data_IF_354828904424
#
_entry.id   IF_354828904424
#
_cell.length_a   1.000
_cell.length_b   1.000
_cell.length_c   1.000
_cell.angle_alpha   90.00
_cell.angle_beta   90.00
_cell.angle_gamma   90.00
#
_symmetry.space_group_name_H-M   'P 1'
#
loop_
_entity.id
_entity.type
_entity.pdbx_description
1 polymer ?
#
# COMPACT_ATOMS: atom_id res chain seq x y z
N UNK A 1 29.78 49.43 26.25
CA UNK A 1 28.93 49.76 24.88
C UNK A 1 28.02 48.74 25.03
N UNK A 2 26.70 48.79 24.98
CA UNK A 2 25.54 47.98 25.59
C UNK A 2 24.85 47.75 24.54
N UNK A 3 24.26 46.37 24.27
CA UNK A 3 22.99 45.64 23.84
C UNK A 3 22.98 44.23 23.64
N UNK A 4 22.03 43.56 23.95
CA UNK A 4 20.38 43.55 23.78
C UNK A 4 20.60 42.68 22.11
N UNK A 5 19.86 41.66 22.21
CA UNK A 5 18.46 40.96 22.80
C UNK A 5 18.55 39.79 21.88
N UNK A 6 18.14 38.67 22.70
CA UNK A 6 16.84 37.64 22.37
C UNK A 6 16.48 37.25 21.17
N UNK A 7 16.26 35.83 20.74
CA UNK A 7 15.10 35.13 20.42
C UNK A 7 15.69 34.76 19.07
N UNK A 8 15.73 33.60 18.99
CA UNK A 8 14.99 33.04 18.28
C UNK A 8 15.11 31.23 17.89
N UNK A 9 14.42 30.48 18.98
CA UNK A 9 14.07 28.54 18.75
C UNK A 9 13.03 28.28 17.34
N UNK A 10 14.07 28.11 16.66
CA UNK A 10 13.40 27.11 15.92
C UNK A 10 13.83 26.02 16.01
N UNK A 11 13.10 24.95 16.36
CA UNK A 11 13.18 23.32 16.56
C UNK A 11 12.86 23.32 14.85
N UNK A 12 13.49 22.98 14.48
CA UNK A 12 13.53 22.18 12.80
C UNK A 12 13.04 20.62 12.97
N UNK A 13 11.19 20.23 13.06
CA UNK A 13 10.69 19.11 13.28
C UNK A 13 10.71 18.99 11.44
N UNK A 14 12.34 18.08 11.61
CA UNK A 14 12.20 17.22 10.47
C UNK A 14 11.45 16.54 10.12
N UNK A 15 10.11 16.71 9.63
CA UNK A 15 8.99 15.81 8.55
C UNK A 15 10.06 14.64 7.74
N UNK A 16 9.83 13.54 8.69
CA UNK A 16 10.10 12.46 8.07
C UNK A 16 9.22 11.84 7.12
N UNK A 17 8.90 12.85 6.17
CA UNK A 17 7.99 11.73 5.38
C UNK A 17 8.74 11.37 3.93
N UNK A 18 9.30 10.01 3.83
CA UNK A 18 9.87 9.21 3.27
C UNK A 18 9.58 9.39 1.78
N UNK A 19 10.17 9.68 0.90
CA UNK A 19 9.37 9.60 -0.75
C UNK A 19 9.63 8.05 -0.70
N UNK A 20 8.49 7.95 -1.05
CA UNK A 20 8.04 6.82 -1.66
C UNK A 20 8.16 7.10 -3.09
N UNK A 21 9.20 6.63 -3.81
CA UNK A 21 8.82 7.14 -5.31
C UNK A 21 7.57 6.24 -5.59
N UNK A 22 6.20 6.53 -6.34
CA UNK A 22 5.30 6.25 -6.81
C UNK A 22 6.05 5.58 -7.90
N UNK A 23 7.10 5.40 -8.55
CA UNK A 23 6.93 4.28 -9.88
C UNK A 23 6.28 3.17 -9.90
N UNK A 24 5.34 2.84 -10.77
CA UNK A 24 4.67 1.77 -11.16
C UNK A 24 5.04 0.54 -10.23
N UNK A 25 3.70 0.56 -9.56
CA UNK A 25 3.22 -0.86 -9.16
C UNK A 25 4.01 -2.29 -9.60
N UNK A 26 4.84 -2.84 -8.59
CA UNK A 26 6.29 -3.71 -9.44
C UNK A 26 5.34 -4.73 -9.32
N UNK A 27 5.57 -5.74 -10.25
CA UNK A 27 5.14 -7.50 -10.41
C UNK A 27 5.59 -7.83 -8.32
N UNK A 28 4.36 -8.36 -7.67
CA UNK A 28 4.85 -9.09 -6.55
C UNK A 28 5.55 -10.27 -6.53
N UNK A 29 6.53 -10.29 -5.97
CA UNK A 29 7.28 -11.44 -5.80
C UNK A 29 6.73 -12.56 -4.81
N UNK A 30 6.88 -13.56 -5.04
CA UNK A 30 6.64 -14.93 -4.44
C UNK A 30 8.29 -15.55 -4.00
N UNK A 31 8.66 -15.96 -2.33
CA UNK A 31 7.50 -15.97 -1.56
C UNK A 31 7.04 -14.43 -1.16
N UNK A 32 5.84 -14.67 -0.74
CA UNK A 32 4.78 -13.18 -0.13
C UNK A 32 5.62 -12.66 0.80
N UNK A 33 5.57 -10.84 1.14
CA UNK A 33 6.04 -10.42 1.98
C UNK A 33 4.94 -9.21 2.21
N UNK A 34 4.65 -9.44 3.57
CA UNK A 34 3.76 -7.50 4.01
C UNK A 34 4.69 -6.28 3.02
N UNK A 35 3.73 -5.69 2.46
CA UNK A 35 4.67 -4.37 1.63
C UNK A 35 4.54 -3.13 2.41
N UNK A 36 6.11 -3.08 2.59
CA UNK A 36 6.34 -1.31 3.51
C UNK A 36 5.46 -0.23 2.77
N UNK A 37 4.99 0.12 4.29
CA UNK A 37 4.02 1.16 3.95
C UNK A 37 4.85 2.65 3.48
N UNK A 38 4.65 3.37 2.96
CA UNK A 38 5.31 4.90 3.17
C UNK A 38 4.36 5.56 4.08
N UNK A 39 3.87 4.81 4.67
CA UNK A 39 3.52 5.87 5.88
C UNK A 39 3.60 5.01 7.30
N UNK A 40 3.62 5.98 8.34
CA UNK A 40 3.70 4.73 9.47
C UNK A 40 2.29 4.85 10.06
N UNK A 41 2.60 3.31 10.80
CA UNK A 41 0.88 2.51 10.94
C UNK A 41 0.24 2.94 12.45
N UNK A 42 1.37 3.31 12.99
CA UNK A 42 0.72 4.36 14.35
C UNK A 42 0.20 5.28 14.24
N UNK A 43 0.66 6.50 13.22
CA UNK A 43 -0.35 7.43 12.45
C UNK A 43 -1.90 7.23 11.98
N UNK A 44 -2.05 6.04 11.77
CA UNK A 44 -3.36 5.73 10.57
C UNK A 44 -3.25 6.39 9.17
N UNK A 45 -4.12 6.68 8.36
CA UNK A 45 -4.46 7.20 7.63
C UNK A 45 -5.20 8.54 7.33
N UNK A 46 -4.87 9.16 7.77
CA UNK A 46 -5.77 10.57 8.10
C UNK A 46 -5.94 11.44 7.15
N UNK A 47 -6.89 12.23 7.24
CA UNK A 47 -8.15 11.93 7.65
C UNK A 47 -9.19 10.69 7.86
N UNK A 48 -8.90 9.60 7.34
CA UNK A 48 -10.04 8.82 7.18
C UNK A 48 -10.04 6.97 8.04
N UNK A 49 -8.64 6.84 8.14
CA UNK A 49 -8.63 5.75 8.71
C UNK A 49 -7.57 6.00 10.21
N UNK A 50 -8.43 5.58 11.47
CA UNK A 50 -7.91 5.49 12.39
C UNK A 50 -6.43 4.13 12.33
N UNK A 51 -5.38 4.52 13.48
CA UNK A 51 -4.34 3.45 13.32
C UNK A 51 -4.74 2.44 13.96
N UNK A 52 -5.76 2.23 14.71
CA UNK A 52 -6.32 0.93 15.24
C UNK A 52 -6.86 0.13 13.76
N UNK A 53 -7.61 1.11 13.00
CA UNK A 53 -8.12 0.50 11.91
C UNK A 53 -6.98 -0.16 10.77
N UNK A 54 -5.83 0.94 10.88
CA UNK A 54 -5.01 -0.22 9.48
C UNK A 54 -3.94 -1.11 10.67
N UNK A 55 -3.61 -0.96 11.52
CA UNK A 55 -2.90 -2.12 12.32
C UNK A 55 -4.07 -3.72 12.44
N UNK A 56 -5.06 -3.50 12.46
CA UNK A 56 -5.85 -4.72 12.34
C UNK A 56 -5.69 -5.14 10.56
N UNK A 57 -6.43 -4.01 9.77
CA UNK A 57 -6.83 -4.37 8.56
C UNK A 57 -4.92 -4.91 8.30
N UNK A 58 -4.10 -4.10 8.18
CA UNK A 58 -2.42 -4.26 7.47
C UNK A 58 -1.75 -5.73 8.25
N UNK A 59 -1.68 -5.38 9.99
CA UNK A 59 -0.67 -6.40 10.84
C UNK A 59 -1.45 -8.05 11.11
N UNK A 60 -2.72 -7.72 10.61
CA UNK A 60 -3.51 -8.98 11.02
C UNK A 60 -3.87 -9.58 9.80
N UNK A 61 -5.35 -8.60 9.20
CA UNK A 61 -5.86 -9.86 8.17
C UNK A 61 -5.10 -9.52 6.66
N UNK A 62 -4.27 -8.02 6.44
CA UNK A 62 -3.25 -8.81 5.05
C UNK A 62 -2.07 -9.67 5.38
N UNK A 63 -1.22 -9.62 6.30
CA UNK A 63 -0.77 -10.75 7.06
C UNK A 63 -0.98 -12.18 7.23
N UNK A 64 -2.88 -12.48 7.22
CA UNK A 64 -3.17 -13.97 6.99
C UNK A 64 -3.12 -14.00 5.94
N UNK A 65 -3.44 -13.73 4.99
CA UNK A 65 -3.28 -13.85 3.49
C UNK A 65 -1.94 -14.09 2.99
N UNK A 66 -0.84 -13.21 3.35
CA UNK A 66 0.33 -13.77 3.30
C UNK A 66 0.96 -14.83 3.97
N UNK A 67 0.68 -14.72 4.87
CA UNK A 67 1.19 -16.23 5.36
C UNK A 67 0.55 -17.31 4.97
N UNK A 68 -0.86 -17.23 4.85
CA UNK A 68 -1.74 -18.95 4.10
C UNK A 68 -1.00 -18.72 2.79
N UNK A 69 -0.66 -17.79 1.59
CA UNK A 69 -0.52 -17.67 0.40
C UNK A 69 1.05 -19.02 0.79
N UNK A 70 2.14 -18.21 1.46
CA UNK A 70 3.16 -18.59 1.57
C UNK A 70 3.17 -20.48 1.91
N UNK A 71 2.32 -20.80 3.05
CA UNK A 71 1.82 -22.07 3.20
C UNK A 71 1.08 -22.77 2.27
N UNK A 72 0.56 -22.41 1.49
CA UNK A 72 -0.13 -23.48 0.26
C UNK A 72 0.56 -23.32 -1.05
N UNK A 73 1.19 -21.95 -1.63
CA UNK A 73 1.97 -21.77 -2.88
C UNK A 73 3.34 -22.18 -3.03
N UNK A 74 3.99 -22.21 -1.71
CA UNK A 74 5.60 -22.87 -1.63
C UNK A 74 6.13 -24.31 -2.45
N UNK A 75 5.61 -24.86 -3.04
CA UNK A 75 6.11 -26.14 -3.58
C UNK A 75 5.18 -26.14 -5.47
N UNK A 76 5.20 -24.91 -5.84
CA UNK A 76 4.25 -24.19 -6.85
C UNK A 76 5.76 -23.65 -7.87
N UNK A 77 6.98 -23.17 -7.29
CA UNK A 77 7.65 -23.11 -8.12
C UNK A 77 7.48 -21.75 -8.68
N UNK A 78 6.34 -21.11 -8.92
CA UNK A 78 6.54 -19.36 -9.17
C UNK A 78 7.43 -18.39 -8.56
N UNK A 79 7.59 -17.66 -9.16
CA UNK A 79 8.37 -16.38 -8.72
C UNK A 79 7.46 -15.09 -8.10
N UNK A 80 6.47 -15.08 -8.93
CA UNK A 80 5.26 -13.94 -8.55
C UNK A 80 3.99 -14.51 -8.00
N UNK A 81 3.46 -13.30 -7.91
CA UNK A 81 1.77 -13.33 -6.93
C UNK A 81 1.07 -13.72 -8.16
N UNK A 82 1.18 -12.68 -9.11
CA UNK A 82 0.49 -13.05 -10.56
C UNK A 82 0.59 -14.00 -11.07
N UNK A 83 1.93 -14.64 -11.55
CA UNK A 83 1.84 -16.13 -12.22
C UNK A 83 1.32 -17.11 -11.01
N UNK A 84 1.43 -16.71 -9.83
CA UNK A 84 0.09 -17.97 -8.67
C UNK A 84 -1.25 -17.88 -9.36
N UNK A 85 -1.77 -16.04 -9.53
CA UNK A 85 -2.64 -15.96 -9.30
C UNK A 85 -3.57 -16.56 -10.59
N UNK A 86 -2.65 -16.65 -11.86
CA UNK A 86 -2.42 -17.24 -13.39
C UNK A 86 -3.00 -18.40 -13.33
N UNK A 87 -2.43 -19.12 -12.84
CA UNK A 87 -1.88 -20.41 -12.78
C UNK A 87 -3.16 -21.33 -11.80
N UNK A 88 -3.75 -20.61 -11.13
CA UNK A 88 -5.05 -21.34 -10.13
C UNK A 88 -6.42 -20.49 -10.59
N UNK A 89 -6.38 -19.13 -11.36
CA UNK A 89 -7.85 -18.72 -11.17
C UNK A 89 -9.05 -19.74 -11.79
N UNK A 90 -8.72 -20.53 -12.51
CA UNK A 90 -9.56 -21.65 -12.91
C UNK A 90 -9.87 -22.69 -12.44
N UNK A 91 -9.49 -22.90 -11.80
CA UNK A 91 -9.10 -24.31 -10.79
C UNK A 91 -9.65 -24.52 -9.73
N UNK A 92 -11.05 -25.09 -9.34
CA UNK A 92 -11.53 -25.36 -8.78
C UNK A 92 -11.19 -26.09 -7.47
N UNK A 93 -9.96 -26.59 -7.56
CA UNK A 93 -9.37 -27.77 -6.80
C UNK A 93 -8.20 -26.39 -5.75
N UNK A 94 -7.97 -25.45 -6.54
CA UNK A 94 -6.83 -24.51 -6.14
C UNK A 94 -7.72 -23.26 -5.57
N UNK A 95 -9.01 -23.19 -5.53
CA UNK A 95 -9.15 -21.37 -5.52
C UNK A 95 -8.59 -21.08 -4.46
N UNK A 96 -8.50 -21.77 -3.16
CA UNK A 96 -7.68 -21.33 -1.60
C UNK A 96 -7.07 -20.76 -2.08
N UNK A 97 -5.74 -21.04 -3.10
CA UNK A 97 -4.78 -21.05 -3.33
C UNK A 97 -5.04 -19.11 -4.27
N UNK A 98 -5.80 -18.95 -5.12
CA UNK A 98 -6.05 -18.11 -6.17
C UNK A 98 -6.63 -17.30 -4.96
N UNK A 99 -7.64 -17.36 -4.16
CA UNK A 99 -8.07 -16.21 -3.27
C UNK A 99 -7.11 -15.58 -2.60
N UNK A 100 -5.94 -16.85 -1.62
CA UNK A 100 -4.90 -15.71 -0.39
C UNK A 100 -4.64 -14.73 -1.70
N UNK A 101 -3.50 -15.52 -2.69
CA UNK A 101 -3.14 -14.41 -3.70
C UNK A 101 -3.25 -13.45 -4.48
N UNK A 102 -4.48 -13.44 -4.80
CA UNK A 102 -5.72 -12.26 -4.81
C UNK A 102 -5.35 -11.10 -3.92
N UNK A 103 -6.17 -12.01 -3.01
CA UNK A 103 -6.60 -10.85 -1.66
C UNK A 103 -5.02 -9.94 -1.50
N UNK A 104 -3.81 -10.83 -1.33
CA UNK A 104 -2.44 -10.18 -1.08
C UNK A 104 -2.17 -9.07 -2.53
N UNK A 105 -2.77 -9.31 -3.53
CA UNK A 105 -1.95 -8.29 -4.62
C UNK A 105 -3.30 -7.25 -4.09
N UNK A 106 -4.74 -7.46 -3.86
CA UNK A 106 -5.20 -6.40 -3.58
C UNK A 106 -5.36 -5.59 -2.58
N UNK A 107 -4.90 -6.17 -1.50
CA UNK A 107 -4.58 -5.05 -0.31
C UNK A 107 -2.93 -4.79 -0.33
N UNK A 108 -2.29 -4.81 -1.14
CA UNK A 108 -0.71 -4.81 -1.77
C UNK A 108 -1.36 -3.55 -2.18
N UNK A 109 -2.17 -3.17 -3.66
CA UNK A 109 -2.37 -2.23 -4.28
C UNK A 109 -3.39 -1.18 -3.39
N UNK A 110 -4.38 -1.53 -2.73
CA UNK A 110 -4.57 -0.81 -1.68
C UNK A 110 -4.05 0.38 -0.65
N UNK A 111 -2.73 0.23 -0.20
CA UNK A 111 -2.22 0.39 0.30
C UNK A 111 -1.02 1.10 -0.57
N UNK A 112 -0.52 1.23 -1.80
CA UNK A 112 -0.29 1.68 -2.71
C UNK A 112 -1.07 2.89 -3.18
N UNK A 113 -2.52 2.93 -3.56
CA UNK A 113 -3.29 3.92 -3.79
C UNK A 113 -3.17 5.06 -2.71
N UNK A 114 -3.16 4.99 -1.46
CA UNK A 114 -3.54 5.37 -0.16
C UNK A 114 -2.72 6.50 0.09
N UNK A 115 -2.67 7.35 0.38
CA UNK A 115 -2.16 8.91 0.72
C UNK A 115 -2.88 9.65 2.16
N UNK A 116 -1.94 9.73 2.87
CA UNK A 116 -2.25 10.69 4.52
C UNK A 116 -2.72 12.12 3.51
N UNK A 117 -3.63 12.55 4.46
CA UNK A 117 -4.57 14.09 3.30
C UNK A 117 -4.26 13.88 2.20
N UNK A 118 -4.78 12.99 1.06
CA UNK A 118 -4.45 12.58 -0.04
C UNK A 118 -4.04 13.43 -1.37
N UNK A 119 -4.15 13.61 -2.21
CA UNK A 119 -3.83 14.09 -3.13
C UNK A 119 -4.60 15.01 -4.08
N UNK A 120 -4.58 15.73 -4.97
CA UNK A 120 -5.24 16.47 -5.89
C UNK A 120 -5.15 16.16 -7.16
N UNK A 121 -6.58 15.49 -7.91
CA UNK A 121 -6.34 14.65 -8.86
C UNK A 121 -6.32 16.23 -10.10
N UNK A 122 -5.41 15.84 -11.16
CA UNK A 122 -4.57 16.76 -12.16
C UNK A 122 -3.95 15.57 -13.79
N UNK A 123 -3.93 17.00 -14.20
CA UNK A 123 -2.98 16.48 -15.76
C UNK A 123 -3.79 15.85 -16.52
N UNK A 124 -3.60 14.77 -17.39
CA UNK A 124 -3.96 13.94 -18.02
C UNK A 124 -4.79 12.63 -17.53
N UNK A 125 -4.75 12.30 -16.14
CA UNK A 125 -5.73 11.59 -15.38
C UNK A 125 -7.50 12.65 -15.64
N UNK A 126 -7.13 13.56 -14.78
CA UNK A 126 -8.39 14.23 -14.78
C UNK A 126 -9.22 14.14 -15.92
N UNK A 127 -8.20 14.88 -17.25
CA UNK A 127 -8.91 15.45 -18.18
C UNK A 127 -9.66 13.80 -19.32
N UNK A 128 -8.85 12.20 -19.18
CA UNK A 128 -9.58 11.57 -19.56
C UNK A 128 -10.72 11.14 -18.66
N UNK A 129 -10.89 11.14 -17.40
CA UNK A 129 -12.10 10.86 -16.45
C UNK A 129 -13.18 11.80 -16.67
N UNK A 130 -12.82 13.10 -16.95
CA UNK A 130 -14.12 14.04 -17.63
C UNK A 130 -14.32 13.93 -18.59
N UNK A 131 -13.39 13.54 -19.61
CA UNK A 131 -13.88 13.42 -21.34
C UNK A 131 -15.01 11.90 -21.25
N UNK A 132 -14.48 10.57 -20.46
CA UNK A 132 -15.36 10.30 -20.41
C UNK A 132 -16.85 9.77 -19.23
N UNK A 133 -16.78 10.55 -18.32
CA UNK A 133 -17.73 10.57 -17.68
C UNK A 133 -18.26 11.82 -17.04
N UNK A 134 -17.64 13.42 -18.10
CA UNK A 134 -18.64 14.18 -17.57
C UNK A 134 -18.06 14.97 -16.75
N UNK A 135 -17.47 14.69 -15.57
CA UNK A 135 -16.44 15.38 -14.64
C UNK A 135 -15.97 14.42 -13.51
N UNK A 136 -14.85 14.94 -12.75
CA UNK A 136 -14.68 14.47 -11.52
C UNK A 136 -15.69 14.02 -10.59
#
# INVERSE_FOLDING_TARGET
MWHRSFSNCFMFNTNKVAMCAYTTFAKLKFPAELPKLCYPVDEGIKPVLSERQLELHYTKHHKAYVDKLNMLAKDMGYNTVEEIMHATHKKKDQMTIFNQAAQHFNHTLYWYVLKPNGAPLGGALEQEITKAFGSV
#
